data_IF_683595931631
#
_entry.id   IF_683595931631
#
_cell.length_a   1.000
_cell.length_b   1.000
_cell.length_c   1.000
_cell.angle_alpha   90.00
_cell.angle_beta   90.00
_cell.angle_gamma   90.00
#
_symmetry.space_group_name_H-M   'P 1'
#
loop_
_entity.id
_entity.type
_entity.pdbx_description
1 polymer ?
#
# COMPACT_ATOMS: atom_id res chain seq x y z
N UNK A 1 -4.30 -1.64 9.43
CA UNK A 1 -4.58 -0.11 10.31
C UNK A 1 -3.41 0.82 10.10
N UNK A 2 -3.34 1.53 9.27
CA UNK A 2 -2.66 2.61 9.00
C UNK A 2 -2.36 3.82 10.03
N UNK A 3 -1.02 4.30 10.43
CA UNK A 3 -0.86 4.95 11.57
C UNK A 3 0.91 5.98 10.95
N UNK A 4 0.49 7.29 11.40
CA UNK A 4 1.87 8.17 11.24
C UNK A 4 2.36 8.45 12.72
N UNK A 5 4.02 7.84 12.96
CA UNK A 5 4.40 8.21 14.15
C UNK A 5 5.55 9.21 13.81
N UNK A 6 6.04 10.17 14.38
CA UNK A 6 7.18 10.82 14.54
C UNK A 6 7.94 10.19 15.23
N UNK A 7 9.62 10.01 14.87
CA UNK A 7 10.50 9.80 15.64
C UNK A 7 11.84 10.42 15.19
N UNK A 8 12.71 10.45 16.46
CA UNK A 8 13.70 10.87 16.35
C UNK A 8 15.12 10.41 16.07
N UNK A 9 15.48 10.37 14.77
CA UNK A 9 16.40 9.32 14.51
C UNK A 9 17.99 9.84 14.90
N UNK A 10 18.70 9.17 15.85
CA UNK A 10 20.15 9.63 16.30
C UNK A 10 21.19 8.76 15.56
N UNK A 11 21.83 9.25 15.26
CA UNK A 11 23.24 8.61 14.56
C UNK A 11 24.71 9.03 15.02
N UNK A 12 25.01 8.53 15.50
CA UNK A 12 26.35 9.12 16.48
C UNK A 12 26.23 9.84 17.63
N UNK A 13 25.45 9.43 18.45
CA UNK A 13 25.08 10.51 19.27
C UNK A 13 24.29 11.85 19.08
N UNK A 14 24.68 12.56 17.84
CA UNK A 14 23.79 13.84 17.15
C UNK A 14 22.47 12.90 16.64
N UNK A 15 21.69 14.00 16.33
CA UNK A 15 20.44 14.02 15.60
C UNK A 15 20.65 13.87 14.50
N UNK A 16 20.24 12.77 13.81
CA UNK A 16 20.93 12.72 12.21
C UNK A 16 20.26 13.30 10.95
N UNK A 17 18.86 14.00 11.47
CA UNK A 17 18.12 13.72 10.56
C UNK A 17 16.95 15.14 11.18
N UNK A 18 16.27 16.29 10.80
CA UNK A 18 15.23 16.42 11.50
C UNK A 18 14.07 15.62 11.29
N UNK A 19 13.13 16.02 12.40
CA UNK A 19 12.26 14.95 11.94
C UNK A 19 11.56 13.89 11.50
N UNK A 20 11.85 12.56 11.39
CA UNK A 20 11.33 12.01 10.05
C UNK A 20 10.04 11.44 10.31
N UNK A 21 8.90 11.51 9.47
CA UNK A 21 7.87 10.56 8.94
C UNK A 21 7.81 8.87 8.98
N UNK A 22 7.39 8.26 9.70
CA UNK A 22 7.41 7.12 9.84
C UNK A 22 5.40 6.40 8.92
N UNK A 23 5.19 5.92 8.18
CA UNK A 23 4.21 5.49 8.13
C UNK A 23 3.71 3.62 8.17
N UNK A 24 2.88 4.00 9.07
CA UNK A 24 2.71 1.98 8.69
C UNK A 24 1.69 1.63 7.00
N UNK A 25 2.02 1.73 6.14
CA UNK A 25 1.84 0.75 4.75
C UNK A 25 1.25 -0.74 4.82
N UNK A 26 -0.26 -1.27 4.48
CA UNK A 26 -0.74 -2.22 4.65
C UNK A 26 -0.12 -2.77 2.89
N UNK A 27 0.33 -3.70 3.23
CA UNK A 27 0.81 -4.84 1.48
C UNK A 27 -0.40 -5.04 1.03
N UNK A 28 -0.33 -5.02 -0.36
CA UNK A 28 -1.26 -5.58 -1.54
C UNK A 28 -1.68 -7.36 -0.81
N UNK A 29 -0.09 -7.79 -1.32
CA UNK A 29 -0.31 -9.06 -0.78
C UNK A 29 -0.61 -9.87 0.69
N UNK A 30 -0.82 -8.89 1.65
CA UNK A 30 -1.16 -8.99 2.96
C UNK A 30 -2.41 -9.06 3.14
N UNK A 31 -3.63 -10.11 3.97
CA UNK A 31 -4.73 -9.97 4.50
C UNK A 31 -5.21 -9.27 5.19
N UNK A 32 -4.02 -8.12 6.02
CA UNK A 32 -4.18 -7.23 6.67
C UNK A 32 -4.93 -6.05 5.62
N UNK A 33 -4.83 -6.17 4.30
CA UNK A 33 -5.37 -5.20 3.61
C UNK A 33 -6.54 -5.04 3.49
N UNK A 34 -7.38 -6.73 3.16
CA UNK A 34 -8.33 -6.65 3.03
C UNK A 34 -9.09 -7.38 4.03
N UNK A 35 -9.16 -6.45 5.62
CA UNK A 35 -9.74 -6.96 6.62
C UNK A 35 -9.70 -8.16 7.47
N UNK A 36 -8.78 -9.10 6.84
CA UNK A 36 -8.31 -10.31 7.23
C UNK A 36 -9.00 -11.77 6.64
N UNK A 37 -9.19 -11.34 5.05
CA UNK A 37 -9.68 -12.34 4.06
C UNK A 37 -8.04 -12.30 2.97
N UNK A 38 -8.14 -12.85 2.14
CA UNK A 38 -7.02 -13.42 0.72
C UNK A 38 -7.16 -11.77 0.09
N UNK A 39 -6.31 -11.45 -0.54
CA UNK A 39 -6.00 -10.82 -1.40
C UNK A 39 -6.87 -11.00 -2.55
N UNK A 40 -7.71 -10.23 -3.06
CA UNK A 40 -8.56 -9.77 -4.41
C UNK A 40 -8.15 -11.19 -5.66
N UNK A 41 -9.88 -11.59 -5.70
CA UNK A 41 -9.30 -12.69 -7.07
C UNK A 41 -9.82 -11.90 -8.01
N UNK A 42 -9.35 -13.20 -9.18
CA UNK A 42 -9.91 -12.48 -10.66
C UNK A 42 -11.27 -12.27 -10.54
N UNK A 43 -11.51 -11.32 -11.88
CA UNK A 43 -12.43 -10.34 -11.76
C UNK A 43 -13.68 -9.74 -11.05
N UNK A 44 -13.23 -9.72 -9.75
CA UNK A 44 -13.58 -8.79 -8.44
C UNK A 44 -13.10 -7.26 -8.52
N UNK A 45 -14.29 -6.36 -8.23
CA UNK A 45 -13.91 -4.76 -8.00
C UNK A 45 -13.45 -4.55 -6.53
N UNK A 46 -12.52 -4.10 -6.75
CA UNK A 46 -11.38 -3.56 -5.69
C UNK A 46 -11.63 -2.08 -5.51
N UNK A 47 -11.50 -1.30 -4.00
CA UNK A 47 -11.93 -0.56 -3.99
C UNK A 47 -10.93 -0.24 -2.87
N UNK A 48 -9.96 1.06 -3.38
CA UNK A 48 -9.25 1.80 -2.40
C UNK A 48 -9.79 2.89 -1.81
N UNK A 49 -9.82 3.25 -0.54
CA UNK A 49 -10.79 4.79 0.24
C UNK A 49 -10.06 5.10 1.51
N UNK A 50 -10.80 6.03 1.82
CA UNK A 50 -10.23 6.52 3.24
C UNK A 50 -8.53 7.23 3.35
N UNK A 51 -7.92 7.62 2.27
CA UNK A 51 -6.49 8.55 2.47
C UNK A 51 -5.47 6.94 2.83
N UNK A 52 -6.47 6.10 2.27
CA UNK A 52 -5.28 4.77 2.86
C UNK A 52 -3.97 4.61 1.29
N UNK A 53 -2.81 4.24 2.17
CA UNK A 53 -1.59 4.01 0.88
C UNK A 53 -1.32 2.74 0.97
N UNK A 54 -1.63 1.89 -0.15
CA UNK A 54 -1.12 0.59 -0.21
C UNK A 54 0.13 0.44 -0.51
N UNK A 55 0.76 -0.35 0.18
CA UNK A 55 2.07 -0.93 -0.99
C UNK A 55 1.79 -2.12 -1.37
N UNK A 56 2.10 -2.16 -2.93
CA UNK A 56 2.02 -3.27 -3.74
C UNK A 56 3.16 -4.04 -4.23
N UNK A 57 2.65 -4.91 -4.23
CA UNK A 57 4.13 -5.91 -3.18
C UNK A 57 4.21 -7.30 -4.47
N UNK A 58 3.06 -7.30 -5.43
CA UNK A 58 2.66 -8.62 -6.35
C UNK A 58 2.28 -8.43 -7.29
N UNK A 59 1.74 -9.08 -7.86
CA UNK A 59 1.41 -9.68 -9.50
C UNK A 59 -0.25 -9.44 -9.21
N UNK A 60 -1.14 -9.06 -9.51
CA UNK A 60 -2.75 -9.42 -9.32
C UNK A 60 -2.86 -9.89 -10.24
N UNK A 61 -3.62 -11.37 -10.32
CA UNK A 61 -4.83 -11.45 -11.21
C UNK A 61 -5.47 -10.50 -12.28
N UNK A 62 -6.53 -10.51 -13.29
CA UNK A 62 -6.68 -9.36 -13.89
C UNK A 62 -7.91 -9.25 -13.13
N UNK A 63 -8.22 -8.06 -12.62
CA UNK A 63 -9.36 -7.54 -11.89
C UNK A 63 -10.66 -6.92 -12.79
N UNK A 64 -11.57 -6.62 -12.34
CA UNK A 64 -12.72 -6.21 -12.71
C UNK A 64 -12.57 -4.93 -12.96
N UNK A 65 -12.43 -4.26 -11.99
CA UNK A 65 -11.97 -2.63 -11.44
C UNK A 65 -10.81 -2.85 -10.22
N UNK A 66 -10.62 -1.80 -10.03
CA UNK A 66 -9.44 -0.63 -9.52
C UNK A 66 -10.29 0.59 -9.09
N UNK A 67 -10.66 0.87 -7.87
CA UNK A 67 -11.21 2.70 -7.57
C UNK A 67 -10.18 3.12 -6.66
N UNK A 68 -10.02 3.80 -7.01
CA UNK A 68 -8.54 4.40 -6.12
C UNK A 68 -9.25 6.07 -5.87
N UNK A 69 -10.01 6.15 -4.48
CA UNK A 69 -10.14 7.39 -4.11
C UNK A 69 -9.63 7.56 -2.91
N UNK A 70 -9.33 9.31 -3.28
CA UNK A 70 -8.58 9.53 -2.40
C UNK A 70 -7.43 9.10 -1.34
N UNK A 71 -7.00 8.27 -2.56
CA UNK A 71 -6.14 6.85 -1.89
C UNK A 71 -4.59 7.02 -2.64
N UNK A 72 -3.59 6.06 -2.42
CA UNK A 72 -2.41 6.04 -3.07
C UNK A 72 -2.02 4.63 -3.12
N UNK A 73 -1.31 4.66 -4.55
CA UNK A 73 -0.78 3.02 -4.69
C UNK A 73 0.53 3.09 -4.75
N UNK A 74 1.50 2.46 -3.69
CA UNK A 74 3.16 2.47 -4.08
C UNK A 74 3.68 1.47 -4.55
N UNK A 75 3.91 1.01 -5.78
CA UNK A 75 4.59 0.05 -6.47
C UNK A 75 5.89 -0.51 -6.21
N UNK A 76 6.11 -1.46 -5.72
CA UNK A 76 7.38 -2.15 -5.29
C UNK A 76 8.41 -2.10 -6.60
N UNK A 77 9.60 -1.27 -6.07
CA UNK A 77 10.43 -0.81 -7.37
C UNK A 77 12.06 -2.09 -7.48
N UNK A 78 12.08 -2.69 -6.56
CA UNK A 78 12.77 -4.05 -6.46
C UNK A 78 12.42 -5.27 -6.81
N UNK A 79 11.45 -5.56 -7.59
CA UNK A 79 10.71 -6.82 -7.98
C UNK A 79 9.48 -6.71 -9.10
N UNK A 80 9.44 -7.29 -10.03
CA UNK A 80 8.35 -7.53 -10.89
C UNK A 80 7.13 -7.43 -10.34
N UNK A 81 6.53 -6.30 -10.03
CA UNK A 81 5.05 -5.56 -9.95
C UNK A 81 4.27 -5.48 -11.04
N UNK A 82 2.40 -6.06 -11.16
CA UNK A 82 1.40 -5.22 -12.21
C UNK A 82 0.58 -5.42 -11.68
N UNK A 83 -0.44 -4.30 -11.77
CA UNK A 83 -1.39 -4.11 -11.51
C UNK A 83 -2.24 -4.60 -12.70
N UNK A 84 -3.02 -5.50 -12.91
CA UNK A 84 -3.69 -6.00 -13.83
C UNK A 84 -5.28 -5.85 -13.41
N UNK A 85 -6.08 -4.74 -14.47
CA UNK A 85 -7.73 -4.38 -14.32
C UNK A 85 -8.47 -4.23 -15.54
N UNK A 86 -9.27 -4.73 -15.70
CA UNK A 86 -10.07 -3.85 -17.00
C UNK A 86 -10.75 -2.63 -16.97
N UNK A 87 -10.28 -2.09 -15.64
CA UNK A 87 -10.86 -0.62 -15.54
C UNK A 87 -10.15 -0.22 -13.91
N UNK A 88 -9.27 0.78 -14.66
CA UNK A 88 -9.03 1.87 -12.74
C UNK A 88 -9.26 3.48 -12.98
N UNK A 89 -9.92 3.29 -11.97
CA UNK A 89 -11.16 4.54 -11.53
C UNK A 89 -11.02 5.85 -10.85
#
# INVERSE_FOLDING_TARGET
>A
MSGTFLANVIINADNAVDSVIFQYIDLWSSPWAWGGDTPPEADTIVSIQDGKTVYFDTITLILNAVIIDNSSLIFDDNQGVSLNAEYVL
#
